data_IF_670871357375
#
_entry.id   IF_670871357375
#
_cell.length_a   1.000
_cell.length_b   1.000
_cell.length_c   1.000
_cell.angle_alpha   90.00
_cell.angle_beta   90.00
_cell.angle_gamma   90.00
#
_symmetry.space_group_name_H-M   'P 1'
#
loop_
_entity.id
_entity.type
_entity.pdbx_description
1 polymer ?
#
# COMPACT_ATOMS: atom_id res chain seq x y z
N UNK A 1 19.46 12.84 5.21
CA UNK A 1 18.81 11.95 6.39
C UNK A 1 17.28 11.82 6.62
N UNK A 2 15.63 11.93 5.62
CA UNK A 2 14.83 11.97 5.98
C UNK A 2 14.29 10.68 6.43
N UNK A 3 15.32 9.37 6.67
CA UNK A 3 14.65 8.18 7.35
C UNK A 3 14.43 7.80 8.27
N UNK A 4 14.59 8.86 9.56
CA UNK A 4 14.51 8.61 10.87
C UNK A 4 12.53 8.96 11.48
N UNK A 5 12.54 7.20 12.16
CA UNK A 5 11.20 6.76 11.96
C UNK A 5 10.93 7.28 13.78
N UNK A 6 10.33 7.89 14.25
CA UNK A 6 9.59 7.86 15.58
C UNK A 6 8.29 6.74 16.02
N UNK A 7 9.00 5.83 17.09
CA UNK A 7 8.68 4.79 17.62
C UNK A 7 7.81 4.75 18.75
N UNK A 8 7.83 6.00 19.40
CA UNK A 8 7.03 6.27 20.96
C UNK A 8 5.60 6.14 20.74
N UNK A 9 4.77 6.45 19.87
CA UNK A 9 3.44 6.23 19.08
C UNK A 9 3.21 4.93 19.07
N UNK A 10 1.90 4.13 18.60
CA UNK A 10 1.54 2.53 18.49
C UNK A 10 1.92 2.52 17.41
N UNK A 11 2.35 2.64 16.24
CA UNK A 11 2.72 2.65 15.03
C UNK A 11 3.56 3.64 14.29
N UNK A 12 4.65 3.31 13.82
CA UNK A 12 6.08 3.79 13.87
C UNK A 12 5.94 5.47 12.40
N UNK A 13 6.22 6.23 13.00
CA UNK A 13 6.00 7.45 11.74
C UNK A 13 7.18 8.32 11.53
N UNK A 14 7.33 8.65 10.86
CA UNK A 14 8.78 9.61 10.09
C UNK A 14 9.05 11.23 11.14
N UNK A 15 9.33 11.04 11.76
CA UNK A 15 10.06 12.35 12.13
C UNK A 15 9.81 13.75 11.99
N UNK A 16 10.06 13.58 10.55
CA UNK A 16 9.18 15.00 9.70
C UNK A 16 7.96 15.55 10.24
N UNK A 17 7.24 14.50 10.41
CA UNK A 17 6.31 14.65 10.43
C UNK A 17 5.63 15.24 11.56
N UNK A 18 6.18 14.99 12.31
CA UNK A 18 5.72 15.50 13.90
C UNK A 18 6.63 16.67 14.30
N UNK A 19 7.79 16.94 13.27
CA UNK A 19 8.83 18.17 13.77
C UNK A 19 7.81 19.02 12.75
N UNK A 20 7.11 18.95 11.88
CA UNK A 20 6.19 19.45 11.06
C UNK A 20 4.78 20.29 12.04
N UNK A 21 4.35 19.23 12.60
CA UNK A 21 3.01 19.93 13.11
C UNK A 21 3.62 21.08 14.52
N UNK A 22 5.07 20.45 15.23
CA UNK A 22 5.25 21.07 16.27
C UNK A 22 5.44 22.41 15.56
N UNK A 23 6.54 22.82 14.82
CA UNK A 23 6.38 24.27 14.03
C UNK A 23 4.96 24.97 13.61
N UNK A 24 4.35 24.25 13.16
CA UNK A 24 2.95 24.79 12.49
C UNK A 24 1.90 25.34 14.16
N UNK A 25 1.74 24.13 15.36
CA UNK A 25 1.38 24.70 16.60
C UNK A 25 2.61 25.82 17.23
N UNK A 26 3.80 25.60 17.59
CA UNK A 26 4.39 27.42 17.38
C UNK A 26 4.11 28.13 16.81
N UNK A 27 3.76 28.50 15.30
CA UNK A 27 3.68 29.10 14.31
C UNK A 27 2.47 30.11 14.71
N UNK A 28 0.97 29.12 15.22
CA UNK A 28 -0.20 29.51 15.74
C UNK A 28 0.23 30.08 16.93
N UNK A 29 0.55 29.52 18.28
CA UNK A 29 0.87 30.95 19.09
C UNK A 29 1.88 31.79 19.25
N UNK A 30 2.22 32.09 18.85
CA UNK A 30 3.47 33.31 18.03
C UNK A 30 2.44 34.20 17.06
N UNK A 31 1.60 33.99 16.47
CA UNK A 31 0.81 34.79 15.64
C UNK A 31 -0.32 35.02 16.25
N UNK A 32 -1.05 34.19 16.96
CA UNK A 32 -2.66 34.83 17.85
C UNK A 32 -2.17 35.46 18.80
N UNK A 33 -0.79 35.55 19.46
CA UNK A 33 -0.35 36.79 20.69
C UNK A 33 -0.44 37.73 19.94
N UNK A 34 -0.25 38.40 18.56
CA UNK A 34 0.05 39.55 17.91
C UNK A 34 -1.56 39.99 16.88
N UNK A 35 -2.11 38.87 16.40
CA UNK A 35 -3.67 39.08 15.33
C UNK A 35 -4.68 37.58 15.11
N UNK A 36 -5.67 37.69 15.14
CA UNK A 36 -6.44 36.83 14.85
C UNK A 36 -7.13 36.76 13.46
N UNK A 37 -6.92 37.85 12.86
CA UNK A 37 -7.43 38.14 11.31
C UNK A 37 -6.93 37.84 10.53
N UNK A 38 -7.27 39.00 9.69
CA UNK A 38 -6.39 38.51 8.14
C UNK A 38 -5.04 38.43 7.79
N UNK A 39 -4.17 38.52 8.87
CA UNK A 39 -2.60 37.85 8.86
C UNK A 39 -2.68 36.19 9.52
N UNK A 40 -3.16 36.10 10.31
CA UNK A 40 -3.75 34.49 10.73
C UNK A 40 -4.40 33.66 9.47
N UNK A 41 -5.79 34.43 9.20
CA UNK A 41 -5.77 33.79 7.55
C UNK A 41 -4.76 33.31 6.92
N UNK A 42 -4.37 34.21 7.24
CA UNK A 42 -2.98 34.18 5.81
C UNK A 42 -1.90 32.97 5.99
N UNK A 43 -1.70 33.20 6.78
CA UNK A 43 -0.70 32.05 7.49
C UNK A 43 -1.80 30.74 7.75
N UNK A 44 -2.68 30.45 7.64
CA UNK A 44 -3.87 29.36 7.44
C UNK A 44 -3.62 29.00 6.29
N UNK A 45 -3.51 29.95 5.32
CA UNK A 45 -3.20 29.13 3.78
C UNK A 45 -2.08 28.50 3.71
N UNK A 46 -0.81 29.10 4.51
CA UNK A 46 0.83 28.83 4.21
C UNK A 46 0.61 27.48 4.58
N UNK A 47 -0.29 26.91 5.93
CA UNK A 47 -0.54 25.63 6.72
C UNK A 47 -0.97 24.83 5.48
N UNK A 48 -2.09 24.94 4.60
CA UNK A 48 -2.63 24.27 3.84
C UNK A 48 -1.74 23.73 2.69
N UNK A 49 -0.87 24.69 1.79
CA UNK A 49 0.22 24.16 0.99
C UNK A 49 1.44 23.65 1.97
N UNK A 50 1.66 23.48 3.24
CA UNK A 50 2.89 23.33 3.44
C UNK A 50 2.97 21.60 3.79
N UNK A 51 1.47 21.32 3.97
CA UNK A 51 1.04 19.79 4.18
C UNK A 51 0.57 19.20 2.82
N UNK A 52 -0.01 20.21 2.18
CA UNK A 52 0.20 19.64 0.75
C UNK A 52 1.45 19.03 -0.23
N UNK A 53 2.03 19.83 0.18
CA UNK A 53 3.85 19.78 -0.45
C UNK A 53 4.44 18.19 0.87
N UNK A 54 3.93 18.23 1.37
CA UNK A 54 4.62 17.42 2.38
C UNK A 54 3.61 15.88 1.96
N UNK A 55 2.15 15.80 1.49
CA UNK A 55 1.60 14.46 0.92
C UNK A 55 2.40 14.09 -0.21
N UNK A 56 2.52 15.35 -1.04
CA UNK A 56 3.75 14.88 -2.02
C UNK A 56 4.74 14.12 -1.95
N UNK A 57 5.70 15.05 -0.99
CA UNK A 57 6.94 14.51 -0.77
C UNK A 57 6.87 12.76 -0.33
N UNK A 58 5.48 12.59 0.58
CA UNK A 58 5.54 11.02 1.15
C UNK A 58 5.46 10.29 -0.08
N UNK A 59 4.37 10.61 -1.20
CA UNK A 59 4.01 10.04 -1.91
C UNK A 59 5.16 10.10 -3.15
N UNK A 60 6.16 10.70 -3.05
CA UNK A 60 7.24 10.89 -4.11
C UNK A 60 8.49 9.61 -3.43
N UNK A 61 8.08 9.06 -1.77
CA UNK A 61 9.31 8.24 -1.24
C UNK A 61 8.58 6.83 -2.24
N UNK A 62 7.32 6.74 -2.57
CA UNK A 62 7.05 5.00 -2.98
C UNK A 62 7.73 4.99 -4.36
N UNK A 63 8.23 3.46 -4.26
CA UNK A 63 8.79 2.67 -5.35
C UNK A 63 7.62 2.99 -6.86
N UNK A 64 8.80 3.51 -7.67
CA UNK A 64 8.29 4.29 -8.80
C UNK A 64 7.90 2.30 -9.55
N UNK A 65 6.86 2.42 -10.56
CA UNK A 65 6.86 0.97 -11.28
C UNK A 65 8.30 1.08 -11.99
N UNK A 66 8.79 0.19 -12.54
CA UNK A 66 9.62 -0.29 -13.70
C UNK A 66 9.23 0.37 -14.69
N UNK A 67 9.65 1.05 -15.41
CA UNK A 67 9.69 1.92 -16.96
C UNK A 67 10.27 1.01 -17.33
N UNK A 68 9.33 -0.35 -17.82
CA UNK A 68 10.13 -1.20 -18.83
C UNK A 68 10.74 -0.53 -20.11
N UNK A 69 11.96 -0.71 -20.19
CA UNK A 69 12.84 -0.18 -21.45
C UNK A 69 12.32 -0.33 -22.42
N UNK A 70 12.41 -0.07 -23.63
CA UNK A 70 11.97 -0.56 -24.59
C UNK A 70 12.27 -1.52 -25.56
N UNK A 71 12.37 -2.39 -24.98
CA UNK A 71 13.16 -3.56 -25.92
C UNK A 71 12.51 -3.44 -26.62
N UNK A 72 13.94 -3.20 -27.89
CA UNK A 72 13.43 -2.55 -29.61
C UNK A 72 13.30 -4.00 -30.24
N UNK A 73 12.25 -4.12 -30.89
CA UNK A 73 11.94 -4.70 -32.10
C UNK A 73 10.38 -4.47 -32.52
N UNK A 74 10.38 -3.47 -32.82
CA UNK A 74 9.11 -2.50 -33.81
C UNK A 74 9.06 -3.76 -34.70
N UNK A 75 8.44 -4.62 -34.80
CA UNK A 75 7.74 -5.45 -35.93
C UNK A 75 6.41 -4.94 -36.05
N UNK A 76 6.12 -3.73 -36.98
CA UNK A 76 4.82 -3.67 -37.44
C UNK A 76 3.85 -4.08 -38.83
N UNK A 77 3.18 -5.02 -38.10
CA UNK A 77 1.96 -6.05 -39.01
C UNK A 77 0.74 -5.57 -38.21
N UNK A 78 -0.16 -5.33 -38.83
CA UNK A 78 -1.80 -5.22 -38.48
C UNK A 78 -2.36 -4.34 -37.42
N UNK A 79 -2.91 -3.64 -37.25
CA UNK A 79 -3.82 -2.71 -36.03
C UNK A 79 -4.15 -3.72 -35.35
N UNK A 80 -3.97 -3.84 -34.09
CA UNK A 80 -4.98 -4.02 -32.78
C UNK A 80 -4.46 -3.36 -31.63
N UNK A 81 -5.17 -2.81 -30.75
CA UNK A 81 -4.73 -2.20 -29.66
C UNK A 81 -3.90 -3.36 -28.54
N UNK A 82 -2.66 -2.52 -28.37
CA UNK A 82 -1.47 -2.91 -27.39
C UNK A 82 -2.15 -3.02 -26.01
N UNK A 83 -2.67 -3.84 -25.72
CA UNK A 83 -2.93 -4.01 -24.20
C UNK A 83 -1.77 -3.45 -23.56
N UNK A 84 -1.06 -2.66 -23.00
CA UNK A 84 -0.41 -2.17 -21.96
C UNK A 84 0.29 -3.67 -20.85
N UNK A 85 1.11 -4.13 -21.37
CA UNK A 85 1.63 -5.33 -20.21
C UNK A 85 1.46 -4.32 -18.78
N UNK A 86 0.81 -4.58 -18.34
CA UNK A 86 0.58 -3.92 -16.63
C UNK A 86 2.23 -3.81 -15.71
N UNK A 87 2.36 -2.29 -16.15
CA UNK A 87 3.05 -1.76 -15.34
C UNK A 87 3.78 -2.26 -14.01
N UNK A 88 4.78 -3.89 -13.54
CA UNK A 88 4.76 -4.07 -12.37
C UNK A 88 5.47 -3.37 -11.49
N UNK A 89 5.51 -2.97 -10.74
CA UNK A 89 5.90 -2.43 -9.30
C UNK A 89 6.57 -3.47 -8.37
N UNK A 90 7.78 -3.53 -8.72
CA UNK A 90 8.81 -4.64 -7.65
C UNK A 90 9.26 -3.86 -6.27
N UNK A 91 8.92 -4.37 -5.25
CA UNK A 91 9.56 -3.98 -4.09
C UNK A 91 10.66 -5.10 -3.89
N UNK A 92 11.48 -4.48 -3.63
CA UNK A 92 12.87 -5.27 -2.53
C UNK A 92 12.65 -5.41 -1.67
N UNK A 93 12.66 -6.88 -0.87
CA UNK A 93 12.69 -7.17 0.69
C UNK A 93 13.59 -6.61 1.57
N UNK A 94 12.40 -5.65 2.75
CA UNK A 94 12.69 -5.19 3.48
C UNK A 94 12.06 -3.83 3.01
N UNK A 95 11.93 -3.19 1.77
CA UNK A 95 11.36 -1.92 1.75
C UNK A 95 10.12 -2.12 1.62
N UNK A 96 9.20 -3.30 1.52
CA UNK A 96 7.79 -2.74 2.09
C UNK A 96 7.74 -1.99 3.51
N UNK A 97 8.37 -2.16 4.74
CA UNK A 97 8.60 -1.71 5.23
C UNK A 97 8.53 -0.02 5.85
N UNK A 98 9.53 0.74 4.28
CA UNK A 98 9.13 2.17 4.43
C UNK A 98 7.38 2.34 3.73
N UNK A 99 6.87 1.82 3.11
CA UNK A 99 6.11 2.34 2.56
C UNK A 99 4.80 1.89 3.52
N UNK A 100 5.23 1.15 4.84
CA UNK A 100 4.34 0.93 5.80
C UNK A 100 4.38 1.73 6.70
N UNK A 101 5.66 2.77 6.72
CA UNK A 101 5.84 3.75 7.59
C UNK A 101 5.21 4.91 6.83
N UNK A 102 5.10 5.24 5.53
CA UNK A 102 4.38 6.26 4.77
C UNK A 102 2.50 5.88 5.04
N UNK A 103 2.26 5.17 5.30
CA UNK A 103 1.08 4.74 5.61
C UNK A 103 0.46 5.25 7.06
N UNK A 104 1.37 4.79 7.87
CA UNK A 104 1.38 5.23 9.09
C UNK A 104 1.26 6.76 9.81
N UNK A 105 2.65 7.37 8.76
CA UNK A 105 2.75 8.63 8.83
C UNK A 105 1.54 9.44 8.14
N UNK A 106 0.95 9.14 7.00
CA UNK A 106 -0.49 9.43 6.60
C UNK A 106 -1.44 9.86 7.38
N UNK A 107 -1.54 8.46 7.93
CA UNK A 107 -2.82 8.19 9.45
C UNK A 107 -2.52 9.46 10.27
N UNK A 108 -1.33 9.60 10.89
CA UNK A 108 -1.10 10.53 12.05
C UNK A 108 -1.41 12.14 11.70
N UNK A 109 -0.80 12.36 9.97
CA UNK A 109 -1.04 13.71 9.51
C UNK A 109 -2.07 13.96 9.61
N UNK A 110 -3.08 13.24 8.88
CA UNK A 110 -5.14 13.03 8.67
C UNK A 110 -5.53 13.51 9.67
N UNK A 111 -5.13 12.88 10.82
CA UNK A 111 -5.63 12.66 12.46
C UNK A 111 -5.48 14.70 13.29
N UNK A 112 -4.32 14.47 12.71
CA UNK A 112 -3.52 15.84 13.43
C UNK A 112 -3.87 16.94 12.84
N UNK A 113 -4.40 16.52 10.82
CA UNK A 113 -4.73 17.89 10.66
C UNK A 113 -6.72 18.29 10.89
N UNK A 114 -7.28 17.39 11.08
CA UNK A 114 -8.47 17.15 11.66
C UNK A 114 -8.24 18.26 12.94
N UNK A 115 -7.46 17.95 14.01
CA UNK A 115 -6.83 18.45 15.51
C UNK A 115 -6.87 20.16 15.16
N UNK A 116 -6.09 20.08 14.44
CA UNK A 116 -5.65 21.21 13.71
C UNK A 116 -6.20 22.41 13.12
N UNK A 117 -7.27 21.89 12.26
CA UNK A 117 -8.35 22.95 11.80
C UNK A 117 -9.51 23.19 12.81
N UNK A 118 -9.99 22.46 13.65
CA UNK A 118 -10.43 22.82 15.23
C UNK A 118 -9.89 23.88 16.04
N UNK A 119 -8.40 23.71 16.23
CA UNK A 119 -7.84 24.46 17.18
C UNK A 119 -7.69 26.16 16.27
N UNK A 120 -7.23 26.00 15.24
CA UNK A 120 -7.55 27.05 14.59
C UNK A 120 -8.87 27.72 14.49
N UNK A 121 -10.07 27.04 13.85
CA UNK A 121 -11.54 27.56 13.84
C UNK A 121 -11.99 28.00 15.23
N UNK A 122 -11.28 27.72 16.51
CA UNK A 122 -11.53 28.14 17.83
C UNK A 122 -10.52 29.19 18.20
N UNK A 123 -9.78 29.93 17.12
CA UNK A 123 -8.96 31.02 18.09
C UNK A 123 -8.88 31.90 16.42
N UNK A 124 -9.06 31.31 15.13
CA UNK A 124 -9.52 32.71 14.24
C UNK A 124 -10.92 33.67 14.72
N UNK A 125 -10.26 35.20 14.20
CA UNK A 125 -11.83 35.98 13.94
C UNK A 125 -12.95 35.01 13.78
N UNK A 126 -14.07 35.43 14.09
CA UNK A 126 -15.62 34.89 13.46
C UNK A 126 -15.35 35.74 12.15
N UNK A 127 -15.38 36.47 11.90
CA UNK A 127 -15.14 36.52 10.33
C UNK A 127 -14.39 35.40 9.07
N UNK A 128 -13.53 34.83 9.70
CA UNK A 128 -12.75 33.66 9.08
C UNK A 128 -13.42 32.44 8.93
N UNK A 129 -14.23 31.93 10.26
CA UNK A 129 -14.19 30.90 10.36
C UNK A 129 -15.24 29.66 9.97
N UNK A 130 -15.96 30.46 8.73
CA UNK A 130 -16.51 29.66 7.99
C UNK A 130 -15.80 29.40 6.40
N UNK A 131 -14.50 29.91 6.24
CA UNK A 131 -13.37 29.58 5.67
C UNK A 131 -12.69 28.62 5.87
N UNK A 132 -12.68 28.05 7.32
CA UNK A 132 -11.34 27.26 8.06
C UNK A 132 -11.87 25.88 7.14
N UNK A 133 -11.26 25.50 5.86
CA UNK A 133 -11.52 24.18 5.73
C UNK A 133 -10.45 23.33 5.38
N UNK A 134 -9.70 21.85 6.26
CA UNK A 134 -8.90 21.11 5.70
C UNK A 134 -8.77 19.76 5.21
N UNK A 135 -10.14 19.90 4.56
CA UNK A 135 -10.26 18.34 4.24
C UNK A 135 -9.87 17.87 2.92
N UNK A 136 -9.53 19.08 2.13
CA UNK A 136 -8.56 18.48 1.05
C UNK A 136 -7.78 18.00 1.05
N UNK A 137 -6.43 18.56 2.73
CA UNK A 137 -5.27 18.04 3.24
C UNK A 137 -5.61 17.19 3.80
N UNK A 138 -6.61 16.11 4.10
CA UNK A 138 -6.71 14.66 4.71
C UNK A 138 -6.93 14.01 3.68
N UNK A 139 -7.54 14.37 2.39
CA UNK A 139 -7.96 13.55 1.37
C UNK A 139 -6.42 13.34 0.32
N UNK A 140 -5.91 14.56 0.30
CA UNK A 140 -4.63 14.15 -0.35
C UNK A 140 -3.93 13.24 0.66
N UNK A 141 -3.26 12.88 2.49
CA UNK A 141 -3.03 11.78 2.78
C UNK A 141 -3.98 10.76 2.32
N UNK A 142 -4.93 10.33 2.90
CA UNK A 142 -5.81 9.66 2.41
C UNK A 142 -5.49 8.94 0.68
N UNK A 143 -5.42 9.53 -0.19
CA UNK A 143 -5.13 9.35 -1.54
C UNK A 143 -3.48 8.77 -1.66
N UNK A 144 -2.87 9.36 -0.88
CA UNK A 144 -1.11 8.94 -0.56
C UNK A 144 -1.14 7.40 -0.27
N UNK A 145 -2.03 7.39 1.15
CA UNK A 145 -2.17 5.79 1.69
C UNK A 145 -3.07 4.71 0.78
N UNK A 146 -3.91 5.31 0.03
CA UNK A 146 -4.60 4.29 -1.18
C UNK A 146 -3.11 4.20 -2.05
N UNK A 147 -2.41 5.01 -2.79
CA UNK A 147 -1.25 4.79 -3.33
C UNK A 147 -0.62 3.90 -2.92
N UNK A 148 -0.26 3.82 -1.09
CA UNK A 148 0.28 3.09 -0.73
C UNK A 148 0.29 1.57 -0.05
N UNK A 149 -1.07 0.96 -0.22
CA UNK A 149 -2.05 -0.12 -0.01
C UNK A 149 -1.78 -0.91 -1.80
N UNK A 150 -1.86 -0.22 -2.92
CA UNK A 150 -1.67 -0.65 -4.05
C UNK A 150 -0.37 -1.13 -4.17
N UNK A 151 0.65 -0.06 -3.58
CA UNK A 151 2.37 -0.71 -3.74
C UNK A 151 2.56 -1.65 -3.68
N UNK A 152 1.96 -2.07 -2.31
CA UNK A 152 2.54 -3.09 -1.19
C UNK A 152 1.46 -4.69 -2.10
N UNK A 153 0.27 -4.32 -2.59
CA UNK A 153 -0.57 -5.47 -3.31
C UNK A 153 0.41 -5.94 -4.28
N UNK A 154 0.45 -4.95 -5.85
CA UNK A 154 1.23 -5.74 -6.89
C UNK A 154 2.97 -5.57 -6.40
N UNK A 155 3.61 -4.98 -5.09
CA UNK A 155 4.92 -5.99 -4.76
C UNK A 155 4.44 -7.29 -4.27
N UNK A 156 3.73 -7.61 -3.77
CA UNK A 156 3.79 -9.06 -3.09
C UNK A 156 3.36 -10.00 -4.65
N UNK A 157 2.25 -9.32 -5.63
CA UNK A 157 1.91 -9.71 -6.93
C UNK A 157 3.17 -10.20 -7.68
N UNK A 158 3.93 -9.09 -7.71
CA UNK A 158 5.22 -9.65 -8.56
C UNK A 158 6.14 -10.65 -7.91
N UNK A 159 6.10 -11.00 -6.31
CA UNK A 159 6.77 -12.00 -5.71
C UNK A 159 6.47 -13.72 -5.98
N UNK A 160 5.04 -13.19 -6.48
CA UNK A 160 4.24 -14.72 -6.58
C UNK A 160 4.34 -15.08 -8.01
N UNK A 161 4.83 -14.26 -8.97
CA UNK A 161 5.01 -14.68 -10.29
C UNK A 161 5.96 -15.60 -10.73
N UNK A 162 6.89 -16.39 -9.89
CA UNK A 162 8.01 -17.49 -10.43
C UNK A 162 7.27 -18.53 -9.35
N UNK A 163 6.31 -18.65 -8.78
CA UNK A 163 5.35 -19.34 -8.03
C UNK A 163 4.35 -19.78 -9.11
N UNK A 164 3.43 -18.56 -9.95
CA UNK A 164 2.41 -19.10 -11.12
C UNK A 164 3.41 -19.46 -11.70
N UNK A 165 4.28 -19.16 -12.82
CA UNK A 165 5.50 -19.55 -13.68
C UNK A 165 5.31 -21.15 -13.43
N UNK A 166 5.96 -21.91 -12.45
CA UNK A 166 6.12 -23.11 -11.72
C UNK A 166 5.26 -23.57 -12.15
N UNK A 167 3.40 -23.02 -11.81
CA UNK A 167 2.16 -23.94 -12.16
C UNK A 167 2.06 -23.92 -13.61
N UNK A 168 2.81 -23.10 -14.42
CA UNK A 168 2.40 -23.66 -15.72
C UNK A 168 3.58 -24.34 -16.23
N UNK A 169 4.51 -24.13 -15.81
CA UNK A 169 5.97 -25.96 -16.23
C UNK A 169 5.64 -27.12 -15.52
N UNK A 170 4.51 -27.66 -14.85
CA UNK A 170 4.23 -28.61 -14.11
C UNK A 170 3.24 -29.49 -15.43
N UNK A 171 3.48 -30.57 -15.94
CA UNK A 171 3.16 -31.28 -17.07
C UNK A 171 1.82 -32.13 -16.14
N UNK A 172 0.86 -31.04 -16.54
CA UNK A 172 -0.36 -31.85 -15.97
C UNK A 172 -1.17 -32.94 -16.82
N UNK A 173 -0.85 -33.36 -17.87
CA UNK A 173 -1.10 -34.47 -19.01
C UNK A 173 -0.22 -35.72 -18.29
N UNK A 174 0.67 -36.19 -18.05
CA UNK A 174 1.13 -36.64 -17.32
C UNK A 174 1.28 -37.06 -15.56
N UNK A 175 0.54 -36.09 -14.72
CA UNK A 175 0.46 -36.00 -13.58
C UNK A 175 0.02 -37.66 -13.04
N UNK A 176 0.44 -37.79 -12.05
CA UNK A 176 -0.03 -39.80 -11.63
C UNK A 176 0.12 -39.98 -10.37
N UNK A 177 0.13 -38.59 -9.53
CA UNK A 177 -0.10 -39.72 -8.00
C UNK A 177 -0.16 -37.76 -7.66
N UNK A 178 -1.41 -37.89 -6.64
CA UNK A 178 -1.75 -36.98 -5.83
C UNK A 178 -1.32 -37.10 -4.39
N UNK A 179 -0.84 -36.18 -3.97
CA UNK A 179 -0.14 -35.98 -2.52
C UNK A 179 -0.65 -34.98 -1.45
N UNK A 180 0.48 -34.23 -1.23
CA UNK A 180 0.52 -32.99 -0.53
C UNK A 180 0.42 -31.92 -1.51
N UNK A 181 0.20 -30.17 -0.84
CA UNK A 181 0.14 -29.50 -1.91
C UNK A 181 1.51 -29.53 -2.42
N UNK A 182 1.03 -28.65 -3.77
CA UNK A 182 1.93 -28.52 -5.63
C UNK A 182 3.27 -28.06 -4.35
N UNK A 183 4.53 -27.49 -5.14
CA UNK A 183 5.51 -26.92 -5.12
C UNK A 183 5.31 -25.48 -4.98
N UNK A 184 4.46 -25.17 -5.87
CA UNK A 184 3.66 -23.75 -6.01
C UNK A 184 3.20 -23.04 -4.90
N UNK A 185 2.40 -24.01 -4.75
CA UNK A 185 1.26 -23.64 -3.59
C UNK A 185 1.91 -23.20 -2.41
N UNK A 186 3.04 -23.95 -1.95
CA UNK A 186 3.98 -23.58 -0.65
C UNK A 186 4.81 -22.81 -1.15
N UNK A 187 5.39 -22.11 -2.29
CA UNK A 187 6.30 -21.46 -2.60
C UNK A 187 5.49 -19.85 -2.63
N UNK A 188 3.86 -19.70 -2.80
CA UNK A 188 3.11 -18.84 -2.86
C UNK A 188 3.32 -18.64 -0.90
N UNK A 189 2.55 -19.85 -0.37
CA UNK A 189 2.34 -19.41 1.43
C UNK A 189 3.89 -18.98 2.13
N UNK A 190 5.00 -19.54 1.76
CA UNK A 190 6.21 -18.80 2.07
C UNK A 190 6.73 -17.58 1.75
N UNK A 191 6.51 -16.70 0.88
CA UNK A 191 6.26 -15.43 0.28
C UNK A 191 5.00 -14.56 0.88
N UNK A 192 4.07 -14.92 0.88
CA UNK A 192 2.75 -14.29 1.71
C UNK A 192 2.69 -14.26 3.29
N UNK A 193 2.63 -15.39 3.47
CA UNK A 193 3.08 -15.48 5.10
C UNK A 193 3.68 -14.35 5.96
N UNK A 194 4.55 -14.10 5.76
CA UNK A 194 6.14 -13.24 6.29
C UNK A 194 5.78 -11.60 5.91
N UNK A 195 5.59 -11.86 4.56
CA UNK A 195 4.87 -10.13 3.46
C UNK A 195 3.78 -9.79 4.83
N UNK A 196 2.76 -10.43 5.00
CA UNK A 196 1.40 -10.02 5.23
C UNK A 196 1.53 -10.09 6.97
N UNK A 197 2.08 -10.62 7.65
CA UNK A 197 2.61 -10.86 9.38
C UNK A 197 3.32 -9.89 9.47
N UNK A 198 4.35 -9.07 8.46
CA UNK A 198 5.27 -7.75 8.79
C UNK A 198 4.30 -6.50 8.65
N UNK A 199 3.66 -6.50 7.03
CA UNK A 199 2.19 -5.32 7.58
C UNK A 199 1.74 -5.12 8.50
N UNK A 200 1.30 -6.21 8.73
CA UNK A 200 0.25 -6.35 9.96
C UNK A 200 0.72 -5.91 10.93
N UNK A 201 1.89 -5.69 11.53
CA UNK A 201 2.37 -4.72 12.88
C UNK A 201 2.66 -3.50 12.55
N UNK A 202 2.81 -2.84 11.58
CA UNK A 202 3.06 -1.65 10.67
C UNK A 202 2.39 -0.33 9.91
N UNK A 203 0.92 -0.85 10.43
CA UNK A 203 -0.15 -0.12 9.37
C UNK A 203 -1.69 -0.38 10.54
N UNK A 204 -2.63 0.79 10.48
CA UNK A 204 -3.55 0.64 11.29
C UNK A 204 -4.76 -0.71 10.75
N UNK A 205 -5.58 -1.24 11.53
CA UNK A 205 -5.98 -2.32 11.31
C UNK A 205 -7.25 -2.41 10.12
N UNK A 206 -7.68 -1.15 9.99
CA UNK A 206 -8.60 -0.56 8.61
C UNK A 206 -7.74 -0.56 7.48
N UNK A 207 -6.45 -0.01 7.44
CA UNK A 207 -5.96 -0.59 5.87
C UNK A 207 -5.22 -1.72 5.93
N UNK A 208 -5.20 -2.66 6.78
CA UNK A 208 -4.21 -3.39 6.63
C UNK A 208 -5.86 -4.82 6.58
N UNK A 209 -7.18 -4.48 6.55
CA UNK A 209 -7.93 -5.19 6.30
C UNK A 209 -7.92 -4.94 4.99
N UNK A 210 -8.41 -2.98 4.59
CA UNK A 210 -8.39 -3.46 2.69
C UNK A 210 -7.27 -3.74 1.74
N UNK A 211 -6.16 -3.94 2.32
CA UNK A 211 -4.90 -4.69 1.71
C UNK A 211 -4.80 -5.91 1.47
N UNK A 212 -5.15 -6.62 2.59
CA UNK A 212 -5.79 -8.61 2.59
C UNK A 212 -6.81 -8.45 1.81
N UNK A 213 -7.77 -7.29 1.26
CA UNK A 213 -9.29 -7.44 0.80
C UNK A 213 -8.51 -7.49 -0.92
N UNK A 214 -7.82 -6.26 -0.97
CA UNK A 214 -7.18 -6.32 -2.29
C UNK A 214 -6.57 -6.70 -2.85
N UNK A 215 -5.10 -7.56 -1.88
CA UNK A 215 -4.64 -8.71 -2.56
C UNK A 215 -5.29 -9.77 -2.50
N UNK A 216 -6.43 -10.45 -1.81
CA UNK A 216 -6.91 -11.82 -2.17
C UNK A 216 -7.91 -11.65 -3.47
N UNK A 217 -8.44 -10.19 -3.75
CA UNK A 217 -8.98 -9.83 -5.06
C UNK A 217 -7.97 -10.04 -6.31
N UNK A 218 -6.73 -9.43 -6.37
CA UNK A 218 -5.89 -9.68 -7.07
C UNK A 218 -5.16 -11.00 -7.33
N UNK A 219 -4.91 -11.73 -6.22
CA UNK A 219 -4.32 -12.64 -6.42
C UNK A 219 -5.41 -14.30 -6.88
N UNK A 220 -6.60 -13.92 -6.52
CA UNK A 220 -7.43 -14.86 -7.27
C UNK A 220 -7.80 -14.48 -8.41
N UNK A 221 -8.05 -13.61 -8.59
CA UNK A 221 -8.43 -13.08 -10.20
C UNK A 221 -6.83 -13.72 -11.16
N UNK A 222 -5.88 -13.14 -10.73
CA UNK A 222 -4.45 -13.68 -11.62
C UNK A 222 -4.45 -15.41 -11.14
N UNK A 223 -4.51 -16.04 -10.32
CA UNK A 223 -4.68 -17.11 -10.07
C UNK A 223 -5.46 -18.07 -10.86
N UNK A 224 -7.01 -17.48 -11.31
CA UNK A 224 -7.89 -18.09 -12.16
C UNK A 224 -7.40 -18.09 -13.18
N UNK A 225 -6.48 -17.03 -14.18
CA UNK A 225 -6.32 -17.01 -15.01
C UNK A 225 -5.71 -17.57 -15.57
N UNK A 226 -4.24 -17.73 -14.74
CA UNK A 226 -3.36 -19.03 -14.60
C UNK A 226 -3.98 -20.24 -15.32
N UNK A 227 -5.01 -20.83 -14.43
CA UNK A 227 -5.51 -22.12 -13.86
C UNK A 227 -6.39 -22.41 -15.38
N UNK A 228 -7.31 -22.05 -15.68
CA UNK A 228 -7.83 -21.57 -17.09
C UNK A 228 -6.90 -21.82 -18.22
N UNK A 229 -5.73 -21.24 -18.22
CA UNK A 229 -4.52 -21.28 -19.38
C UNK A 229 -3.95 -22.90 -19.28
N UNK A 230 -4.23 -23.76 -18.15
CA UNK A 230 -3.48 -24.82 -18.22
C UNK A 230 -4.27 -26.05 -19.67
N UNK A 231 -3.58 -26.57 -20.04
CA UNK A 231 -3.96 -27.29 -21.29
C UNK A 231 -3.79 -28.69 -21.08
N UNK A 232 -4.69 -29.75 -21.26
CA UNK A 232 -4.34 -31.23 -21.15
C UNK A 232 -4.25 -31.52 -19.93
N UNK A 233 -5.13 -31.50 -18.92
CA UNK A 233 -5.29 -31.68 -17.44
C UNK A 233 -5.70 -33.19 -17.13
N UNK A 234 -4.85 -34.33 -16.67
CA UNK A 234 -5.35 -35.65 -16.33
C UNK A 234 -6.57 -35.56 -15.27
N UNK A 235 -7.01 -36.43 -14.76
CA UNK A 235 -7.83 -36.38 -13.82
C UNK A 235 -7.50 -36.91 -12.44
N UNK A 236 -6.15 -37.33 -11.75
CA UNK A 236 -5.66 -37.06 -10.99
C UNK A 236 -4.57 -35.94 -11.03
N UNK A 237 -4.41 -34.86 -11.97
CA UNK A 237 -3.74 -33.67 -12.03
C UNK A 237 -5.19 -32.23 -11.33
N UNK A 238 -6.62 -32.84 -11.97
CA UNK A 238 -7.55 -32.45 -11.06
C UNK A 238 -7.86 -32.33 -10.08
N UNK A 239 -8.02 -33.41 -9.51
CA UNK A 239 -7.75 -33.70 -8.15
C UNK A 239 -6.90 -33.12 -7.16
N UNK A 240 -5.17 -33.04 -7.58
CA UNK A 240 -4.73 -32.58 -7.35
C UNK A 240 -4.42 -31.01 -6.93
N UNK A 241 -5.20 -30.52 -8.50
CA UNK A 241 -5.32 -28.66 -8.78
C UNK A 241 -6.49 -28.60 -7.94
N UNK A 242 -7.72 -29.35 -7.37
CA UNK A 242 -8.88 -29.14 -6.32
C UNK A 242 -8.19 -28.82 -5.05
N UNK A 243 -7.19 -29.70 -4.58
CA UNK A 243 -6.21 -30.21 -2.86
C UNK A 243 -5.80 -28.47 -3.14
N UNK A 244 -5.22 -28.50 -4.36
CA UNK A 244 -3.98 -26.96 -3.95
C UNK A 244 -4.58 -25.45 -4.07
N UNK A 245 -5.94 -25.33 -4.71
CA UNK A 245 -6.98 -24.91 -4.57
C UNK A 245 -7.83 -24.20 -3.07
N UNK A 246 -8.39 -25.71 -2.32
CA UNK A 246 -8.84 -25.48 -1.10
C UNK A 246 -7.49 -25.15 -0.10
N UNK A 247 -6.30 -25.21 -0.28
CA UNK A 247 -5.09 -24.86 0.38
C UNK A 247 -4.82 -23.32 0.31
N UNK A 248 -4.93 -22.67 -1.09
CA UNK A 248 -4.98 -21.54 -1.07
C UNK A 248 -6.11 -20.80 -0.74
N UNK A 249 -6.97 -21.13 -0.90
CA UNK A 249 -8.61 -20.09 -0.30
C UNK A 249 -8.46 -20.17 1.20
N UNK A 250 -7.92 -21.09 1.76
CA UNK A 250 -7.64 -21.41 3.57
C UNK A 250 -6.57 -20.59 3.63
N UNK A 251 -5.69 -20.58 3.56
CA UNK A 251 -4.78 -19.36 3.32
C UNK A 251 -4.84 -18.30 2.77
N UNK A 252 -5.67 -17.80 2.05
CA UNK A 252 -6.34 -16.32 1.87
C UNK A 252 -7.28 -15.98 2.72
N UNK A 253 -7.84 -16.61 3.31
CA UNK A 253 -9.13 -16.41 4.37
C UNK A 253 -8.36 -16.27 5.63
N UNK A 254 -7.21 -16.70 6.02
CA UNK A 254 -6.66 -16.37 7.42
C UNK A 254 -5.53 -15.45 6.94
N UNK A 255 -5.64 -14.91 6.21
CA UNK A 255 -5.06 -13.85 5.76
C UNK A 255 -5.21 -12.40 7.06
N UNK A 256 -6.95 -11.47 7.14
CA UNK A 256 -6.89 -10.94 8.42
C UNK A 256 -6.58 -11.10 9.81
N UNK A 257 -6.29 -12.62 10.36
CA UNK A 257 -5.69 -12.68 11.34
C UNK A 257 -4.87 -13.42 11.46
N UNK A 258 -3.78 -13.10 10.85
CA UNK A 258 -2.46 -13.32 10.64
C UNK A 258 -1.87 -12.45 11.90
N UNK A 259 -0.96 -13.36 12.97
CA UNK A 259 -0.43 -12.48 13.94
C UNK A 259 0.43 -11.86 13.40
N UNK A 260 1.12 -10.50 14.36
CA UNK A 260 2.00 -9.66 13.76
C UNK A 260 3.35 -10.38 14.20
N UNK A 261 4.05 -9.89 13.16
CA UNK A 261 5.69 -10.56 13.86
C UNK A 261 6.38 -8.88 14.40
N UNK A 262 6.21 -8.87 15.52
CA UNK A 262 7.46 -7.83 16.09
C UNK A 262 8.52 -7.84 15.64
N UNK A 263 9.21 -6.52 14.92
CA UNK A 263 10.45 -6.55 14.77
C UNK A 263 11.32 -6.78 15.80
N UNK A 264 11.91 -7.44 15.73
CA UNK A 264 13.39 -7.55 17.13
C UNK A 264 14.21 -6.50 16.49
#
# INVERSE_FOLDING_TARGET
GDSAVDTRGELPVFTSSTGLFVYIKGSITRCTAMTRGKAFFLLFQAFQDSLNKYAQILSGKLPQPAVNAPTGLNLTLGGKQQVQAPSSISIPKGDEVKVCHVISTCEYCADTVEALEDLIRDTIDVSFKDRMDMANQQEHFHDVTAKCIKVLVEGLMTRLQDALKLMNDINWATFDMVGEESSYVRMIQTEVVPFVAKVRGLIPSSYFRSFCDKFATAFTSTYFTTLIRLKRISELATQQLLLDCYNLKTAMLKLPVVEATHAV
#
